data_IF_391966865524
#
_entry.id   IF_391966865524
#
_cell.length_a   1.000
_cell.length_b   1.000
_cell.length_c   1.000
_cell.angle_alpha   90.00
_cell.angle_beta   90.00
_cell.angle_gamma   90.00
#
_symmetry.space_group_name_H-M   'P 1'
#
loop_
_entity.id
_entity.type
_entity.pdbx_description
1 polymer ?
#
# COMPACT_ATOMS: atom_id res chain seq x y z
N UNK A 1 -89.79 -11.80 4.17
CA UNK A 1 -88.79 -12.55 4.10
C UNK A 1 -87.82 -12.38 3.41
N UNK A 2 -86.48 -10.94 3.94
CA UNK A 2 -85.86 -10.40 2.60
C UNK A 2 -84.56 -10.89 3.53
N UNK A 3 -83.68 -11.49 2.93
CA UNK A 3 -82.29 -12.25 3.43
C UNK A 3 -81.47 -11.20 2.63
N UNK A 4 -80.53 -10.85 3.47
CA UNK A 4 -79.46 -9.77 3.40
C UNK A 4 -78.33 -10.79 2.68
N UNK A 5 -77.89 -10.52 1.75
CA UNK A 5 -76.98 -11.16 1.43
C UNK A 5 -75.79 -10.08 1.69
N UNK A 6 -74.51 -10.98 2.10
CA UNK A 6 -73.30 -9.66 3.18
C UNK A 6 -72.23 -10.38 1.86
N UNK A 7 -71.77 -9.50 0.98
CA UNK A 7 -70.51 -9.39 0.65
C UNK A 7 -69.23 -8.76 1.29
N UNK A 8 -68.54 -10.22 1.33
CA UNK A 8 -67.62 -10.00 2.23
C UNK A 8 -66.31 -9.39 1.03
N UNK A 9 -65.78 -8.30 1.26
CA UNK A 9 -64.35 -7.97 0.55
C UNK A 9 -63.06 -8.70 0.81
N UNK A 10 -62.56 -9.26 0.35
CA UNK A 10 -61.36 -9.99 0.69
C UNK A 10 -60.71 -8.85 -0.10
N UNK A 11 -59.67 -8.15 1.01
CA UNK A 11 -58.28 -7.10 0.56
C UNK A 11 -57.69 -8.13 0.41
N UNK A 12 -56.86 -8.86 -1.07
CA UNK A 12 -55.33 -9.41 -1.13
C UNK A 12 -54.26 -8.17 -0.86
N UNK A 13 -53.77 -8.46 0.25
CA UNK A 13 -52.47 -7.87 0.33
C UNK A 13 -51.72 -8.48 -0.55
N UNK A 14 -51.02 -8.21 -1.70
CA UNK A 14 -49.76 -8.37 -2.65
C UNK A 14 -48.31 -7.91 -1.53
N UNK A 15 -47.83 -9.11 -1.18
CA UNK A 15 -46.67 -8.40 -0.22
C UNK A 15 -45.69 -8.49 -1.47
N UNK A 16 -45.53 -7.40 -2.29
CA UNK A 16 -44.59 -7.60 -3.02
C UNK A 16 -43.16 -7.50 -2.53
N UNK A 17 -42.66 -8.40 -2.03
CA UNK A 17 -41.33 -8.97 -1.70
C UNK A 17 -40.17 -8.61 -3.02
N UNK A 18 -39.85 -7.54 -2.91
CA UNK A 18 -38.74 -6.58 -3.30
C UNK A 18 -37.00 -7.81 -3.74
N UNK A 19 -36.78 -8.78 -4.18
CA UNK A 19 -35.57 -9.49 -4.13
C UNK A 19 -34.46 -8.11 -4.55
N UNK A 20 -34.23 -7.86 -2.70
CA UNK A 20 -32.76 -6.93 -3.64
C UNK A 20 -32.06 -7.84 -3.70
N UNK A 21 -31.40 -8.14 -5.01
CA UNK A 21 -29.78 -8.56 -5.84
C UNK A 21 -29.42 -8.03 -5.03
N UNK A 22 -28.80 -7.70 -3.59
CA UNK A 22 -27.59 -7.07 -3.56
C UNK A 22 -26.41 -7.59 -4.36
N UNK A 23 -25.85 -6.65 -5.12
CA UNK A 23 -24.40 -7.30 -6.38
C UNK A 23 -24.03 -7.43 -4.72
N UNK A 24 -23.26 -8.65 -4.59
CA UNK A 24 -21.83 -8.76 -3.55
C UNK A 24 -20.85 -7.73 -3.64
N UNK A 25 -20.95 -7.26 -2.45
CA UNK A 25 -19.36 -5.96 -2.36
C UNK A 25 -18.76 -6.66 -2.16
N UNK A 26 -17.53 -6.03 -2.84
CA UNK A 26 -16.37 -6.37 -2.81
C UNK A 26 -15.53 -6.10 -2.20
N UNK A 27 -14.24 -7.31 -1.40
CA UNK A 27 -14.39 -6.73 0.20
C UNK A 27 -12.51 -7.03 -0.22
N UNK A 28 -11.55 -5.98 0.87
CA UNK A 28 -10.79 -6.41 0.47
C UNK A 28 -9.40 -7.19 1.91
N UNK A 29 -8.38 -7.55 0.98
CA UNK A 29 -7.64 -7.36 -0.07
C UNK A 29 -8.63 -7.58 -1.46
N UNK A 30 -8.46 -6.63 -2.35
CA UNK A 30 -9.17 -6.75 -3.63
C UNK A 30 -7.74 -7.01 -4.32
N UNK A 31 -8.05 -7.67 -5.22
CA UNK A 31 -7.14 -8.03 -7.10
C UNK A 31 -7.88 -8.60 -8.17
N UNK A 32 -7.07 -7.77 -9.05
CA UNK A 32 -7.58 -8.34 -10.38
C UNK A 32 -6.26 -8.28 -11.42
N UNK A 33 -6.35 -9.25 -11.77
CA UNK A 33 -5.22 -9.95 -13.07
C UNK A 33 -6.31 -9.86 -14.30
N UNK A 34 -6.19 -8.78 -15.33
CA UNK A 34 -7.09 -8.97 -16.21
C UNK A 34 -6.15 -9.55 -17.21
N UNK A 35 -6.55 -11.15 -17.03
CA UNK A 35 -6.27 -12.14 -17.75
C UNK A 35 -7.29 -12.44 -19.16
N UNK A 36 -8.68 -12.38 -18.77
CA UNK A 36 -9.59 -12.67 -19.46
C UNK A 36 -10.57 -11.37 -19.78
N UNK A 37 -11.18 -11.46 -20.72
CA UNK A 37 -12.86 -10.55 -20.74
C UNK A 37 -13.83 -10.41 -19.70
N UNK A 38 -13.38 -11.36 -18.74
CA UNK A 38 -14.65 -11.30 -17.38
C UNK A 38 -14.10 -10.81 -16.76
N UNK A 39 -12.66 -10.72 -16.16
CA UNK A 39 -11.97 -9.39 -15.51
C UNK A 39 -12.43 -8.22 -15.26
N UNK A 40 -12.74 -7.67 -16.23
CA UNK A 40 -13.60 -6.11 -16.59
C UNK A 40 -14.74 -6.69 -16.02
N UNK A 41 -15.55 -7.22 -15.66
CA UNK A 41 -16.86 -7.74 -15.21
C UNK A 41 -16.97 -6.62 -13.61
N UNK A 42 -17.83 -5.72 -14.00
CA UNK A 42 -18.11 -4.87 -12.88
C UNK A 42 -17.07 -3.85 -12.65
N UNK A 43 -16.21 -3.68 -13.96
CA UNK A 43 -15.31 -2.27 -14.19
C UNK A 43 -16.51 -1.63 -14.92
N UNK A 44 -16.57 -0.29 -14.91
CA UNK A 44 -17.06 0.67 -15.66
C UNK A 44 -16.35 1.44 -16.76
N UNK A 45 -16.04 1.51 -17.81
CA UNK A 45 -15.50 2.13 -18.91
C UNK A 45 -16.34 3.69 -18.88
N UNK A 46 -15.61 5.09 -18.44
CA UNK A 46 -16.56 6.04 -18.42
C UNK A 46 -15.45 6.86 -19.69
N UNK A 47 -16.08 7.18 -20.76
CA UNK A 47 -15.61 7.98 -21.80
C UNK A 47 -16.04 9.47 -21.67
N UNK A 48 -15.43 10.19 -21.31
CA UNK A 48 -15.78 11.85 -21.16
C UNK A 48 -15.19 12.81 -22.15
N UNK A 49 -13.93 12.03 -22.94
CA UNK A 49 -13.51 12.72 -24.05
C UNK A 49 -14.24 13.74 -25.19
N UNK A 50 -13.94 14.82 -25.61
CA UNK A 50 -14.55 15.66 -26.61
C UNK A 50 -15.35 15.07 -27.53
N UNK A 51 -14.45 13.80 -28.49
CA UNK A 51 -15.37 12.82 -29.25
C UNK A 51 -15.33 11.84 -28.59
N UNK A 52 -16.85 11.38 -28.48
CA UNK A 52 -16.76 10.26 -28.02
C UNK A 52 -16.38 8.70 -28.98
N UNK A 53 -16.05 7.68 -28.02
CA UNK A 53 -16.29 6.31 -29.46
C UNK A 53 -14.73 5.81 -28.89
N UNK A 54 -13.49 5.76 -28.07
CA UNK A 54 -12.49 5.23 -27.80
C UNK A 54 -12.28 5.54 -26.10
N UNK A 55 -12.63 4.37 -25.44
CA UNK A 55 -12.33 3.85 -24.09
C UNK A 55 -11.66 3.14 -23.41
N UNK A 56 -11.73 2.69 -22.83
CA UNK A 56 -11.14 1.22 -22.18
C UNK A 56 -11.98 -0.08 -22.34
N UNK A 57 -11.27 -0.65 -22.43
CA UNK A 57 -11.64 -2.32 -23.10
C UNK A 57 -10.64 -2.95 -22.86
N UNK A 58 -11.34 -4.41 -23.00
CA UNK A 58 -10.05 -5.67 -22.72
C UNK A 58 -9.69 -5.67 -24.41
N UNK A 59 -8.11 -5.95 -23.87
CA UNK A 59 -7.03 -6.13 -25.12
C UNK A 59 -6.17 -6.91 -25.12
N UNK A 60 -4.74 -6.54 -25.56
CA UNK A 60 -3.70 -7.39 -25.59
C UNK A 60 -2.33 -6.21 -25.84
N UNK A 61 -1.91 -6.30 -24.64
CA UNK A 61 -0.48 -5.14 -24.55
C UNK A 61 0.51 -6.36 -25.17
N UNK A 62 1.67 -5.72 -25.69
CA UNK A 62 2.36 -6.57 -26.06
C UNK A 62 3.89 -6.01 -24.89
N UNK A 63 4.32 -6.94 -24.58
CA UNK A 63 5.20 -6.87 -23.69
C UNK A 63 7.18 -6.85 -24.55
N UNK A 64 7.64 -6.11 -24.77
CA UNK A 64 9.11 -6.57 -25.24
C UNK A 64 10.17 -7.30 -24.17
N UNK A 65 10.37 -8.25 -24.83
CA UNK A 65 11.27 -9.36 -23.75
C UNK A 65 12.48 -9.65 -24.42
N UNK A 66 13.32 -9.31 -24.03
CA UNK A 66 14.55 -9.64 -24.94
C UNK A 66 15.11 -11.36 -25.33
N UNK A 67 13.96 -11.92 -25.11
CA UNK A 67 13.94 -13.42 -26.26
C UNK A 67 12.57 -13.28 -26.68
N UNK A 68 11.88 -12.03 -27.39
CA UNK A 68 10.94 -11.65 -28.01
C UNK A 68 10.24 -10.90 -27.21
N UNK A 69 8.62 -10.79 -28.30
CA UNK A 69 7.60 -9.85 -27.48
C UNK A 69 6.61 -10.92 -27.03
N UNK A 70 6.39 -10.83 -25.70
CA UNK A 70 5.16 -11.00 -24.75
C UNK A 70 3.75 -10.59 -25.12
N UNK A 71 2.90 -11.39 -25.99
CA UNK A 71 1.39 -10.57 -25.84
C UNK A 71 0.90 -10.79 -24.42
N UNK A 72 0.51 -10.08 -23.85
CA UNK A 72 -0.22 -10.35 -22.21
C UNK A 72 -1.53 -9.66 -22.17
N UNK A 73 -2.44 -10.39 -22.04
CA UNK A 73 -3.62 -9.58 -21.61
C UNK A 73 -4.11 -8.69 -21.14
N UNK A 74 -4.85 -7.23 -20.69
CA UNK A 74 -5.11 -6.46 -20.11
C UNK A 74 -5.72 -5.46 -20.27
N UNK A 75 -6.22 -4.28 -19.11
CA UNK A 75 -7.54 -3.77 -19.56
C UNK A 75 -6.43 -2.47 -20.46
N UNK A 76 -7.18 -2.15 -21.83
CA UNK A 76 -6.37 -1.60 -22.68
C UNK A 76 -7.13 -0.17 -22.58
N UNK A 77 -6.35 1.17 -22.83
CA UNK A 77 -6.84 2.29 -23.06
C UNK A 77 -5.85 2.56 -24.96
N UNK A 78 -6.81 2.51 -25.75
CA UNK A 78 -6.54 2.02 -27.02
C UNK A 78 -5.72 3.76 -27.39
N UNK A 79 -5.34 4.19 -28.62
CA UNK A 79 -4.79 5.21 -29.40
C UNK A 79 -6.31 5.90 -29.77
N UNK A 80 -6.14 7.36 -29.44
CA UNK A 80 -7.17 8.10 -30.13
C UNK A 80 -7.10 8.84 -31.22
N UNK A 81 -6.80 8.72 -32.64
CA UNK A 81 -6.23 9.81 -33.60
C UNK A 81 -7.58 10.92 -33.64
N UNK A 82 -8.72 10.78 -32.98
CA UNK A 82 -9.51 11.97 -33.24
C UNK A 82 -9.82 13.26 -32.26
N UNK A 83 -9.43 12.37 -30.98
CA UNK A 83 -9.42 13.83 -29.56
C UNK A 83 -8.42 12.82 -28.97
N UNK A 84 -8.20 14.03 -28.35
CA UNK A 84 -7.54 13.82 -26.27
C UNK A 84 -8.66 13.08 -25.46
N UNK A 85 -8.06 12.01 -24.89
CA UNK A 85 -8.23 11.07 -23.72
C UNK A 85 -9.06 11.84 -22.95
N UNK A 86 -10.37 11.80 -22.53
CA UNK A 86 -10.72 12.26 -20.96
C UNK A 86 -11.39 11.07 -20.62
N UNK A 87 -10.69 9.84 -20.59
CA UNK A 87 -11.40 8.65 -20.35
C UNK A 87 -11.25 7.75 -18.63
N UNK A 88 -12.36 6.72 -18.26
CA UNK A 88 -11.83 6.71 -16.92
C UNK A 88 -11.92 4.74 -17.11
N UNK A 89 -11.49 4.32 -16.11
CA UNK A 89 -11.72 2.93 -15.59
C UNK A 89 -11.96 2.70 -14.33
N UNK A 90 -13.55 3.01 -13.96
CA UNK A 90 -13.69 2.87 -12.83
C UNK A 90 -14.03 1.34 -12.04
N UNK A 91 -13.27 1.35 -10.65
CA UNK A 91 -13.51 -0.02 -10.49
C UNK A 91 -14.85 -0.74 -9.45
N UNK A 92 -15.09 -1.56 -9.55
CA UNK A 92 -16.36 -2.14 -8.48
C UNK A 92 -16.80 -1.59 -7.20
N UNK A 93 -17.77 -1.47 -6.93
CA UNK A 93 -17.93 -0.72 -5.46
C UNK A 93 -17.42 -0.88 -4.27
N UNK A 94 -16.78 -0.55 -3.29
CA UNK A 94 -16.52 -1.07 -2.22
C UNK A 94 -16.89 -0.12 -1.10
N UNK A 95 -17.48 -0.32 0.19
CA UNK A 95 -17.28 0.57 0.98
C UNK A 95 -16.32 0.92 1.57
N UNK A 96 -15.58 2.20 1.85
CA UNK A 96 -14.64 2.89 2.59
C UNK A 96 -15.14 2.90 4.57
N UNK A 97 -14.40 2.70 5.07
CA UNK A 97 -14.16 2.57 6.64
C UNK A 97 -13.27 4.48 6.63
N UNK A 98 -14.56 4.72 7.08
CA UNK A 98 -13.49 6.45 7.99
C UNK A 98 -12.38 6.40 8.64
N UNK A 99 -11.07 6.69 8.38
CA UNK A 99 -9.82 6.93 8.92
C UNK A 99 -9.07 5.87 8.35
N UNK A 100 -9.43 4.66 7.62
CA UNK A 100 -8.84 3.71 6.69
C UNK A 100 -8.01 4.42 5.38
N UNK A 101 -7.11 3.39 5.31
CA UNK A 101 -6.22 3.40 4.27
C UNK A 101 -6.09 2.94 3.39
N UNK A 102 -6.40 3.16 2.10
CA UNK A 102 -6.64 2.15 0.64
C UNK A 102 -4.64 2.21 -0.07
N UNK A 103 -4.46 1.33 0.00
CA UNK A 103 -3.48 1.14 -0.86
C UNK A 103 -3.56 0.49 -2.65
N UNK A 104 -3.62 1.40 -3.55
CA UNK A 104 -3.64 0.87 -4.56
C UNK A 104 -2.32 0.68 -5.69
N UNK A 105 -2.65 -0.44 -5.48
CA UNK A 105 -0.89 -1.05 -7.27
C UNK A 105 -1.56 -0.96 -8.29
N UNK A 106 -0.65 -0.43 -9.38
CA UNK A 106 -1.39 -0.70 -10.46
C UNK A 106 0.06 -1.42 -11.33
N UNK A 107 -0.42 -2.40 -12.08
CA UNK A 107 0.91 -2.88 -13.32
C UNK A 107 0.24 -2.77 -14.08
N UNK A 108 1.22 -1.63 -15.16
CA UNK A 108 1.02 -1.18 -16.19
C UNK A 108 2.04 -0.93 -17.08
N UNK A 109 1.83 -1.01 -18.36
CA UNK A 109 2.98 0.00 -18.93
C UNK A 109 2.03 0.77 -20.09
N UNK A 110 2.93 1.93 -20.55
CA UNK A 110 2.04 2.90 -21.74
C UNK A 110 3.28 2.97 -22.66
N UNK A 111 2.53 3.42 -23.68
CA UNK A 111 3.22 4.25 -24.97
C UNK A 111 2.23 5.47 -25.21
N UNK A 112 3.23 6.47 -25.25
CA UNK A 112 2.86 8.01 -25.96
C UNK A 112 3.22 9.04 -24.47
N UNK A 113 2.71 10.10 -24.73
CA UNK A 113 2.43 11.37 -24.03
C UNK A 113 1.42 11.29 -23.35
N UNK A 114 0.42 10.85 -23.27
CA UNK A 114 -0.65 10.67 -22.20
C UNK A 114 -0.41 10.46 -21.27
N UNK A 115 -1.12 11.40 -19.48
CA UNK A 115 -0.90 10.81 -18.42
C UNK A 115 -2.31 9.84 -18.09
N UNK A 116 -1.60 8.68 -16.76
CA UNK A 116 -2.75 8.40 -16.18
C UNK A 116 -2.96 9.31 -14.74
N UNK A 117 -3.83 9.31 -14.35
CA UNK A 117 -4.00 9.31 -12.86
C UNK A 117 -4.80 8.47 -12.31
N UNK A 118 -4.85 9.00 -11.06
CA UNK A 118 -5.56 7.90 -10.01
C UNK A 118 -6.17 8.89 -8.97
N UNK A 119 -7.85 8.16 -9.39
CA UNK A 119 -9.32 9.60 -8.48
C UNK A 119 -10.18 8.50 -7.91
N UNK A 120 -10.67 9.03 -6.94
CA UNK A 120 -11.51 8.08 -5.98
C UNK A 120 -12.75 9.17 -5.84
N UNK A 121 -14.12 8.19 -5.98
CA UNK A 121 -15.11 9.28 -6.15
C UNK A 121 -16.33 8.21 -5.25
N UNK A 122 -17.50 8.56 -5.23
CA UNK A 122 -19.05 7.75 -4.66
C UNK A 122 -19.66 7.54 -5.98
N UNK A 123 -19.26 7.27 -7.34
CA UNK A 123 -20.17 7.09 -8.33
C UNK A 123 -19.19 6.34 -9.47
N UNK A 124 -19.94 5.56 -10.01
CA UNK A 124 -19.41 4.56 -11.13
C UNK A 124 -19.28 5.32 -12.74
N UNK A 125 -20.15 6.51 -12.44
CA UNK A 125 -20.75 6.89 -13.50
C UNK A 125 -20.31 8.07 -13.96
N UNK A 126 -20.40 8.88 -12.33
CA UNK A 126 -20.34 10.82 -12.36
C UNK A 126 -18.91 10.72 -11.87
N UNK A 127 -18.04 11.52 -12.17
CA UNK A 127 -16.95 11.56 -12.27
C UNK A 127 -16.23 13.09 -11.93
N UNK A 128 -17.54 13.87 -11.88
CA UNK A 128 -17.60 15.61 -11.63
C UNK A 128 -17.01 15.71 -10.13
N UNK A 129 -17.32 15.00 -9.34
CA UNK A 129 -17.16 15.10 -8.01
C UNK A 129 -16.16 14.13 -7.06
N UNK A 130 -15.15 13.84 -8.20
CA UNK A 130 -14.04 12.81 -7.62
C UNK A 130 -12.44 13.39 -7.36
N UNK A 131 -12.54 12.86 -6.18
CA UNK A 131 -10.99 13.81 -5.59
C UNK A 131 -9.97 12.91 -6.47
N UNK A 132 -8.61 14.03 -7.13
CA UNK A 132 -7.67 13.51 -7.42
C UNK A 132 -6.59 13.04 -6.49
N UNK A 133 -6.23 11.86 -6.14
CA UNK A 133 -5.19 10.69 -5.48
C UNK A 133 -3.49 11.38 -6.20
N UNK A 134 -3.70 11.07 -7.42
CA UNK A 134 -2.51 11.68 -8.33
C UNK A 134 -2.75 11.55 -9.16
N UNK A 135 -2.39 12.75 -10.00
CA UNK A 135 -3.03 13.22 -11.91
C UNK A 135 -1.93 12.54 -12.80
N UNK A 136 -0.63 12.42 -11.77
CA UNK A 136 0.09 11.56 -13.21
C UNK A 136 0.79 9.99 -12.22
N UNK A 137 0.47 8.86 -12.74
CA UNK A 137 1.43 8.00 -11.99
C UNK A 137 2.06 6.84 -13.33
N UNK A 138 1.97 7.54 -14.51
CA UNK A 138 2.67 6.84 -15.46
C UNK A 138 3.84 7.16 -15.64
N UNK A 139 4.75 7.71 -14.95
CA UNK A 139 5.96 7.91 -15.04
C UNK A 139 6.81 6.78 -14.44
N UNK A 140 5.73 6.06 -13.47
CA UNK A 140 5.87 5.10 -12.45
C UNK A 140 5.77 3.64 -13.59
N UNK A 141 5.12 3.63 -14.77
CA UNK A 141 4.95 2.57 -15.31
C UNK A 141 5.87 2.19 -16.58
N UNK A 142 6.17 1.06 -16.96
CA UNK A 142 7.01 0.87 -17.53
C UNK A 142 6.35 1.27 -19.22
N UNK A 143 7.83 2.20 -19.45
CA UNK A 143 7.61 3.03 -20.82
C UNK A 143 7.60 2.23 -22.16
N UNK A 144 6.90 2.35 -23.03
CA UNK A 144 7.47 1.46 -24.37
C UNK A 144 8.28 2.81 -25.41
N UNK A 145 8.29 4.17 -24.65
CA UNK A 145 9.11 5.26 -25.61
C UNK A 145 10.23 5.01 -26.24
N UNK A 146 11.18 4.60 -25.49
CA UNK A 146 12.38 4.84 -25.17
C UNK A 146 13.33 3.42 -26.15
N UNK A 147 13.15 3.07 -27.44
CA UNK A 147 14.07 2.07 -27.71
C UNK A 147 14.71 1.39 -27.31
N UNK A 148 14.94 1.66 -26.02
CA UNK A 148 16.25 1.12 -25.04
C UNK A 148 15.46 -0.30 -24.83
N UNK A 149 15.72 -1.29 -25.65
CA UNK A 149 15.95 -2.68 -24.80
C UNK A 149 16.71 -2.53 -23.38
N UNK A 150 15.99 -2.93 -22.85
CA UNK A 150 16.59 -3.46 -21.13
C UNK A 150 17.06 -5.24 -22.18
N UNK A 151 18.34 -4.96 -22.32
CA UNK A 151 19.37 -6.27 -22.83
C UNK A 151 19.00 -7.14 -21.71
N UNK A 152 18.63 -7.23 -20.56
CA UNK A 152 18.83 -8.61 -19.30
C UNK A 152 17.59 -9.27 -19.39
N UNK A 153 16.22 -9.00 -19.87
CA UNK A 153 15.49 -9.69 -19.82
C UNK A 153 14.05 -9.31 -19.05
N UNK A 154 14.35 -8.64 -18.54
CA UNK A 154 13.54 -7.81 -17.31
C UNK A 154 12.07 -7.26 -17.83
N UNK A 155 11.23 -8.38 -17.30
CA UNK A 155 9.53 -7.45 -17.39
C UNK A 155 9.01 -5.92 -17.67
N UNK A 156 8.94 -5.44 -18.48
CA UNK A 156 8.92 -4.09 -18.68
C UNK A 156 7.63 -3.80 -18.26
N UNK A 157 6.52 -4.14 -17.65
CA UNK A 157 5.63 -3.30 -16.89
C UNK A 157 6.42 -3.32 -15.53
N UNK A 158 5.64 -2.20 -15.13
CA UNK A 158 6.34 -1.77 -13.38
C UNK A 158 4.88 -1.38 -12.72
N UNK A 159 4.80 -1.13 -11.56
CA UNK A 159 3.71 -1.45 -10.63
C UNK A 159 3.73 0.14 -9.75
N UNK A 160 2.82 1.42 -10.19
CA UNK A 160 2.46 2.39 -9.68
C UNK A 160 2.02 2.15 -8.26
N UNK A 161 2.28 2.74 -7.40
CA UNK A 161 1.72 2.68 -5.76
C UNK A 161 1.36 3.84 -5.04
N UNK A 162 -0.39 4.36 -4.96
CA UNK A 162 -0.90 5.23 -4.46
C UNK A 162 -1.46 4.85 -3.18
N UNK A 163 -1.79 5.74 -2.13
CA UNK A 163 -2.34 5.44 -0.94
C UNK A 163 -3.59 6.56 -0.90
N UNK A 164 -4.52 6.26 -0.73
CA UNK A 164 -6.15 7.47 -0.35
C UNK A 164 -6.87 6.92 1.58
N UNK A 165 -6.38 7.92 2.36
CA UNK A 165 -6.77 7.85 3.39
C UNK A 165 -8.59 8.27 3.63
N UNK A 166 -9.48 7.62 3.30
CA UNK A 166 -11.51 7.89 3.35
C UNK A 166 -11.31 9.01 4.56
N UNK A 167 -12.03 10.05 4.70
CA UNK A 167 -12.64 11.07 5.44
C UNK A 167 -14.22 10.47 6.33
N UNK A 168 -15.11 9.62 5.52
CA UNK A 168 -15.97 9.31 5.70
C UNK A 168 -16.25 7.72 5.15
N UNK A 169 -17.05 6.98 6.19
CA UNK A 169 -17.37 5.51 5.25
C UNK A 169 -18.89 6.31 4.29
N UNK A 170 -18.86 4.93 4.03
CA UNK A 170 -19.40 5.00 2.25
C UNK A 170 -19.06 4.14 1.24
N UNK A 171 -20.03 4.69 -0.09
CA UNK A 171 -19.58 3.88 -1.27
C UNK A 171 -18.26 4.28 -1.58
N UNK A 172 -17.23 3.42 -1.88
CA UNK A 172 -16.10 4.10 -2.58
C UNK A 172 -15.87 3.39 -3.98
N UNK A 173 -15.04 4.28 -5.12
CA UNK A 173 -14.79 3.31 -5.93
C UNK A 173 -13.22 4.48 -6.37
N UNK A 174 -12.46 3.68 -6.96
CA UNK A 174 -11.03 3.79 -7.72
C UNK A 174 -11.71 4.08 -9.13
N UNK A 175 -10.92 4.71 -9.55
CA UNK A 175 -10.84 5.31 -11.16
C UNK A 175 -9.15 5.50 -10.99
N UNK A 176 -9.13 4.89 -12.55
CA UNK A 176 -7.66 5.36 -13.48
C UNK A 176 -7.83 6.51 -14.59
N UNK A 177 -7.48 7.19 -14.42
CA UNK A 177 -7.74 8.59 -15.39
C UNK A 177 -6.77 8.70 -16.40
N UNK A 178 -7.53 8.46 -17.74
CA UNK A 178 -6.21 8.30 -19.07
C UNK A 178 -6.60 9.81 -19.26
N UNK A 179 -5.65 10.86 -19.59
CA UNK A 179 -5.66 12.24 -20.03
C UNK A 179 -4.98 12.50 -20.61
N UNK A 180 -5.19 13.43 -21.61
CA UNK A 180 -4.14 14.14 -22.64
C UNK A 180 -3.63 15.27 -22.72
N UNK A 181 -2.55 15.60 -22.44
CA UNK A 181 -2.14 17.16 -22.36
C UNK A 181 -2.30 18.03 -23.58
N UNK A 182 -2.50 17.32 -24.58
CA UNK A 182 -2.58 17.84 -26.09
C UNK A 182 -4.09 17.96 -26.52
N UNK A 183 -4.29 19.00 -27.35
CA UNK A 183 -5.66 18.83 -27.53
C UNK A 183 -6.14 18.30 -29.09
N UNK A 184 -5.06 17.53 -29.52
CA UNK A 184 -4.94 16.75 -31.17
C UNK A 184 -4.78 15.71 -31.54
N UNK A 185 -4.90 14.61 -31.41
CA UNK A 185 -3.86 12.99 -31.93
C UNK A 185 -3.61 12.60 -30.71
N UNK A 186 -4.09 11.59 -29.91
CA UNK A 186 -3.72 11.36 -29.17
C UNK A 186 -3.02 9.61 -29.37
N UNK A 187 -1.78 9.44 -29.79
CA UNK A 187 -1.30 8.26 -30.06
C UNK A 187 -0.82 6.84 -28.97
N UNK A 188 -1.16 7.76 -28.14
CA UNK A 188 -0.80 7.26 -26.54
C UNK A 188 -1.81 5.77 -26.22
N UNK A 189 -1.32 5.17 -25.65
CA UNK A 189 -1.93 3.45 -24.94
C UNK A 189 -1.77 3.79 -23.75
N UNK A 190 -2.24 2.78 -22.83
CA UNK A 190 -2.01 2.33 -21.75
C UNK A 190 -2.73 0.74 -21.46
N UNK A 191 -1.46 0.25 -20.83
CA UNK A 191 -1.69 -0.91 -20.81
C UNK A 191 -1.93 -1.82 -19.37
N UNK A 192 -2.62 -1.59 -18.67
CA UNK A 192 -2.88 -2.58 -17.36
C UNK A 192 -3.09 -3.73 -17.05
N UNK A 193 -2.00 -4.18 -16.66
CA UNK A 193 -2.23 -5.99 -16.20
C UNK A 193 -2.89 -6.36 -14.69
N UNK A 194 -2.63 -5.76 -14.25
CA UNK A 194 -3.29 -5.99 -12.89
C UNK A 194 -3.49 -4.70 -11.44
N UNK A 195 -4.30 -5.04 -10.84
CA UNK A 195 -4.68 -3.59 -10.15
C UNK A 195 -5.17 -4.68 -8.54
N UNK A 196 -3.77 -4.08 -7.36
CA UNK A 196 -4.14 -4.53 -6.37
C UNK A 196 -4.64 -3.56 -5.11
N UNK A 197 -6.02 -3.48 -4.74
CA UNK A 197 -6.73 -2.55 -3.44
C UNK A 197 -6.54 -3.45 -2.42
N UNK A 198 -5.52 -2.63 -1.30
CA UNK A 198 -5.69 -3.40 0.38
C UNK A 198 -6.13 -1.88 1.35
N UNK A 199 -6.63 -2.54 1.90
CA UNK A 199 -7.58 -1.89 2.96
C UNK A 199 -6.55 -1.84 4.94
N UNK A 200 -6.22 -0.93 5.27
CA UNK A 200 -5.55 -0.42 6.11
C UNK A 200 -6.23 0.33 7.17
N UNK A 201 -7.00 -1.02 8.21
CA UNK A 201 -7.76 0.17 8.96
C UNK A 201 -7.29 0.57 10.05
N UNK A 202 -7.84 1.64 11.00
CA UNK A 202 -7.28 2.31 12.14
C UNK A 202 -8.01 1.54 13.19
N UNK A 203 -6.59 1.57 14.11
CA UNK A 203 -6.64 0.77 15.12
C UNK A 203 -5.66 -0.29 15.62
N UNK A 204 -6.16 -1.02 16.48
CA UNK A 204 -4.63 -2.18 16.81
C UNK A 204 -4.36 -3.24 15.52
N UNK A 205 -3.27 -3.45 15.17
CA UNK A 205 -3.01 -5.03 14.34
C UNK A 205 -3.41 -6.10 15.22
N UNK A 206 -4.04 -7.21 14.42
CA UNK A 206 -4.05 -8.37 15.03
C UNK A 206 -2.74 -9.19 14.84
N UNK A 207 -2.38 -10.14 16.12
CA UNK A 207 -1.73 -10.99 16.19
C UNK A 207 -1.36 -12.14 15.74
N UNK A 208 -0.83 -12.82 15.17
CA UNK A 208 0.36 -12.65 14.92
C UNK A 208 0.48 -11.87 13.75
N UNK A 209 1.63 -10.69 14.06
CA UNK A 209 1.78 -9.65 12.55
C UNK A 209 3.50 -10.10 12.39
N UNK A 210 3.51 -10.14 11.18
CA UNK A 210 5.08 -9.85 10.48
C UNK A 210 4.93 -9.48 9.40
N UNK A 211 5.89 -8.06 8.98
CA UNK A 211 6.39 -7.46 7.56
C UNK A 211 7.60 -7.38 7.79
N UNK A 212 8.11 -7.65 5.93
CA UNK A 212 9.07 -7.38 5.50
C UNK A 212 8.68 -5.17 5.08
N UNK A 213 9.69 -4.66 6.07
CA UNK A 213 9.98 -3.34 5.88
C UNK A 213 10.69 -2.70 4.36
N UNK A 214 11.08 -3.54 3.66
CA UNK A 214 11.69 -3.48 2.65
C UNK A 214 10.62 -2.68 2.07
N UNK A 215 9.51 -4.05 1.67
CA UNK A 215 8.45 -4.08 1.08
C UNK A 215 7.38 -3.25 1.34
N UNK A 216 6.69 -3.35 2.75
CA UNK A 216 5.96 -2.72 3.57
C UNK A 216 5.72 -2.01 4.73
N UNK A 217 5.28 -0.42 4.14
CA UNK A 217 5.84 0.06 5.62
C UNK A 217 4.53 0.89 6.77
N UNK A 218 3.29 0.23 6.40
CA UNK A 218 2.27 0.84 6.40
C UNK A 218 1.65 0.59 7.79
N UNK A 219 1.30 2.03 8.33
CA UNK A 219 0.99 2.47 9.84
C UNK A 219 2.41 2.44 10.49
N UNK A 220 3.50 2.17 10.05
CA UNK A 220 4.63 2.71 10.59
C UNK A 220 5.21 4.24 10.55
N UNK A 221 5.58 4.25 11.43
CA UNK A 221 6.07 5.88 11.82
C UNK A 221 7.61 6.20 11.91
N UNK A 222 8.13 7.34 11.98
CA UNK A 222 9.28 7.94 12.13
C UNK A 222 9.13 9.48 12.83
N UNK A 223 10.08 8.89 14.41
CA UNK A 223 9.98 10.30 15.34
C UNK A 223 11.17 10.70 15.59
N UNK A 224 11.79 11.61 15.23
CA UNK A 224 12.97 12.04 14.92
C UNK A 224 12.95 12.94 16.57
N UNK A 225 13.60 12.46 17.41
CA UNK A 225 13.33 13.25 18.80
C UNK A 225 14.89 14.08 19.30
N UNK A 226 15.82 13.73 18.16
CA UNK A 226 17.15 14.51 18.35
C UNK A 226 17.13 16.38 18.92
N UNK A 227 17.76 16.73 19.41
CA UNK A 227 17.75 17.85 19.62
C UNK A 227 18.03 19.06 18.76
N UNK A 228 18.48 18.75 17.80
CA UNK A 228 18.68 19.44 16.62
C UNK A 228 17.78 18.22 15.20
N UNK A 229 16.92 18.62 14.78
CA UNK A 229 16.05 17.56 13.43
C UNK A 229 17.42 17.32 12.64
N UNK A 230 16.95 16.27 11.92
CA UNK A 230 18.18 15.70 10.94
C UNK A 230 17.85 14.60 10.26
N UNK A 231 18.81 13.99 9.66
CA UNK A 231 18.45 12.36 8.78
C UNK A 231 17.58 11.56 10.27
N UNK A 232 16.54 10.87 9.89
CA UNK A 232 15.66 9.75 10.44
C UNK A 232 15.41 8.97 9.33
N UNK A 233 14.71 7.64 10.23
CA UNK A 233 14.36 6.36 9.90
C UNK A 233 13.40 6.32 8.16
N UNK A 234 13.95 6.14 6.84
CA UNK A 234 13.36 6.49 5.73
C UNK A 234 13.22 5.29 5.36
N UNK A 235 12.36 4.86 4.09
CA UNK A 235 12.30 4.03 2.79
C UNK A 235 13.59 4.27 2.49
N UNK A 236 14.22 2.88 1.77
CA UNK A 236 15.59 3.19 1.40
C UNK A 236 16.44 2.05 1.08
N UNK A 237 17.25 1.62 0.57
CA UNK A 237 18.13 0.51 0.10
C UNK A 237 19.05 0.71 0.58
N UNK A 238 20.10 -0.69 1.53
CA UNK A 238 21.11 -0.66 1.69
C UNK A 238 22.02 -2.14 0.60
N UNK A 239 23.34 -1.67 0.65
CA UNK A 239 24.26 -2.79 -0.06
C UNK A 239 24.80 -4.34 0.98
N UNK A 240 23.78 -4.75 1.00
CA UNK A 240 23.98 -6.50 1.33
C UNK A 240 25.48 -6.85 0.82
N UNK A 241 26.45 -7.11 0.91
CA UNK A 241 27.72 -7.04 0.66
C UNK A 241 27.70 -8.75 0.51
N UNK A 242 26.98 -9.61 1.56
CA UNK A 242 26.72 -11.30 1.64
C UNK A 242 26.28 -11.88 0.34
N UNK A 243 25.02 -11.29 0.13
CA UNK A 243 24.22 -11.46 -1.49
C UNK A 243 24.87 -10.75 -2.17
N UNK A 244 25.45 -9.63 -2.38
CA UNK A 244 26.33 -8.84 -3.73
C UNK A 244 24.68 -8.14 -4.18
N UNK A 245 24.13 -7.87 -3.38
CA UNK A 245 22.77 -7.24 -3.86
C UNK A 245 22.47 -5.69 -2.85
N UNK A 246 21.18 -4.69 -3.69
CA UNK A 246 21.31 -3.89 -2.99
C UNK A 246 19.87 -4.96 -2.44
N UNK A 247 19.29 -4.32 -0.75
CA UNK A 247 18.47 -4.18 -0.66
C UNK A 247 17.13 -3.72 0.21
N UNK A 248 15.99 -3.51 -0.32
CA UNK A 248 14.73 -2.21 0.67
C UNK A 248 15.17 -2.76 1.92
N UNK A 249 14.91 -1.34 3.00
CA UNK A 249 14.59 -1.65 4.00
C UNK A 249 14.21 -0.16 4.47
N UNK A 250 13.77 0.11 5.91
CA UNK A 250 14.07 1.17 6.69
C UNK A 250 15.35 1.46 7.48
N UNK A 251 15.69 2.52 6.52
CA UNK A 251 17.34 2.79 7.28
C UNK A 251 17.08 4.24 8.09
N UNK A 252 17.71 4.34 9.09
CA UNK A 252 18.57 5.90 9.66
C UNK A 252 19.94 5.40 9.19
N UNK A 253 20.21 6.88 8.42
CA UNK A 253 21.25 6.95 7.68
C UNK A 253 22.16 7.86 7.83
N UNK A 254 23.19 8.45 7.65
CA UNK A 254 24.52 9.15 7.95
C UNK A 254 23.59 10.46 8.19
N UNK A 255 24.34 10.57 9.61
CA UNK A 255 24.29 12.15 9.67
C UNK A 255 25.62 12.70 10.69
N UNK A 256 26.68 13.62 9.58
CA UNK A 256 27.39 13.99 10.56
C UNK A 256 27.86 15.26 11.18
N UNK A 257 26.87 16.08 11.07
CA UNK A 257 26.60 16.99 11.84
C UNK A 257 25.74 16.53 13.46
N UNK A 258 24.72 15.81 13.52
CA UNK A 258 23.94 15.60 14.31
C UNK A 258 24.30 13.83 15.45
N UNK A 259 23.45 14.38 16.39
CA UNK A 259 23.36 12.96 17.13
C UNK A 259 22.17 12.29 16.67
N UNK A 260 21.96 10.38 16.60
CA UNK A 260 20.89 10.64 16.43
C UNK A 260 19.52 9.92 18.07
N UNK A 261 18.34 10.49 17.86
CA UNK A 261 17.68 10.34 18.85
C UNK A 261 16.48 9.82 18.22
N UNK A 262 16.26 8.70 17.71
CA UNK A 262 15.42 8.35 16.96
C UNK A 262 14.52 7.32 16.63
N UNK A 263 13.25 7.63 16.39
CA UNK A 263 12.47 5.92 16.74
C UNK A 263 11.60 5.56 15.31
N UNK A 264 11.61 4.13 15.40
CA UNK A 264 11.22 4.33 14.11
C UNK A 264 9.69 3.04 14.47
N UNK A 265 8.47 3.41 14.69
CA UNK A 265 7.50 3.36 15.76
C UNK A 265 6.12 2.32 14.99
N UNK A 266 5.79 1.04 15.44
CA UNK A 266 5.16 0.26 15.02
C UNK A 266 3.50 0.75 14.93
N UNK A 267 2.55 0.14 13.79
CA UNK A 267 1.66 -0.11 14.23
C UNK A 267 1.51 -0.29 15.90
N UNK A 268 -0.34 -0.06 15.99
CA UNK A 268 -0.31 -0.57 17.22
C UNK A 268 -0.95 -1.83 17.69
N UNK A 269 -0.95 -2.32 18.87
CA UNK A 269 -1.48 -3.76 19.53
C UNK A 269 -1.93 -3.97 20.48
N UNK A 270 -2.71 -4.48 20.75
CA UNK A 270 -3.79 -4.78 21.79
C UNK A 270 -3.01 -6.03 22.58
N UNK A 271 -2.57 -5.73 23.44
CA UNK A 271 -1.50 -6.66 24.68
C UNK A 271 -2.28 -7.02 25.93
N UNK A 272 -1.45 -7.81 26.30
CA UNK A 272 -2.94 -8.40 27.57
C UNK A 272 -2.01 -8.49 28.58
N UNK A 273 -2.25 -8.35 29.70
CA UNK A 273 -1.38 -8.22 31.12
C UNK A 273 -1.22 -9.65 31.41
N UNK A 274 -0.22 -10.22 31.58
CA UNK A 274 -0.30 -12.15 32.06
C UNK A 274 -0.05 -13.03 30.70
N UNK A 275 0.17 -12.41 29.90
CA UNK A 275 0.93 -12.83 28.13
C UNK A 275 2.47 -12.34 28.33
N UNK A 276 3.21 -13.49 27.38
CA UNK A 276 4.62 -13.19 27.11
C UNK A 276 4.23 -12.84 25.08
N UNK A 277 5.02 -12.09 24.73
CA UNK A 277 5.28 -11.73 23.55
C UNK A 277 6.55 -11.77 23.05
N UNK A 278 6.68 -12.66 21.94
CA UNK A 278 8.28 -12.74 21.18
C UNK A 278 7.85 -11.74 20.17
N UNK A 279 9.19 -10.74 19.79
CA UNK A 279 9.92 -10.10 18.74
C UNK A 279 10.78 -10.47 17.97
N UNK A 280 10.55 -10.99 16.89
CA UNK A 280 11.71 -10.83 16.35
C UNK A 280 12.07 -10.02 15.02
N UNK A 281 13.34 -9.55 14.93
CA UNK A 281 13.79 -8.75 14.06
C UNK A 281 14.90 -9.33 13.05
N UNK A 282 15.18 -7.87 12.01
CA UNK A 282 16.25 -8.90 10.90
C UNK A 282 16.69 -7.27 10.89
N UNK A 283 17.91 -6.74 11.17
CA UNK A 283 18.72 -5.74 11.44
C UNK A 283 20.12 -6.08 10.64
N UNK A 284 20.65 -4.82 9.79
CA UNK A 284 21.79 -4.76 9.32
C UNK A 284 22.69 -3.33 9.92
N UNK A 285 24.14 -3.02 9.91
CA UNK A 285 24.59 -2.15 10.00
C UNK A 285 26.01 -1.87 9.18
N UNK A 286 26.46 -0.97 8.91
CA UNK A 286 27.62 -0.76 7.81
C UNK A 286 28.83 -1.00 8.62
N UNK A 287 29.61 -0.89 9.97
CA UNK A 287 29.72 -0.66 10.36
C UNK A 287 30.31 -1.55 11.41
N UNK A 288 31.46 -1.57 12.03
CA UNK A 288 32.17 -2.35 13.36
C UNK A 288 33.41 -2.28 13.50
N UNK A 289 33.02 -2.07 15.01
CA UNK A 289 32.32 -1.69 15.85
C UNK A 289 31.59 -0.39 15.71
N UNK A 290 30.07 -0.33 16.18
CA UNK A 290 29.41 0.57 16.36
C UNK A 290 29.38 1.27 17.27
N UNK A 291 28.75 2.79 16.41
CA UNK A 291 29.17 3.87 17.84
C UNK A 291 27.64 4.74 17.90
N UNK A 292 26.71 3.59 17.48
CA UNK A 292 25.36 3.88 17.64
C UNK A 292 24.69 2.53 18.76
N UNK A 293 23.77 2.74 19.63
CA UNK A 293 23.12 2.10 20.00
C UNK A 293 21.26 2.13 19.13
N UNK A 294 21.20 0.55 19.29
CA UNK A 294 19.67 0.20 18.53
C UNK A 294 19.24 -0.62 19.92
N UNK A 295 17.76 0.01 20.37
CA UNK A 295 17.30 -0.37 21.52
C UNK A 295 15.50 -0.27 20.89
N UNK A 296 15.87 -2.15 21.20
CA UNK A 296 13.67 -2.23 21.31
C UNK A 296 12.98 -1.76 22.52
N UNK A 297 12.03 -0.77 22.15
CA UNK A 297 10.98 0.35 23.41
C UNK A 297 9.84 -0.13 23.02
N UNK A 298 9.04 0.13 24.41
CA UNK A 298 7.36 -0.29 24.04
C UNK A 298 7.08 1.04 24.47
N UNK A 299 5.77 1.95 23.96
CA UNK A 299 5.12 2.89 24.40
C UNK A 299 3.81 2.91 24.09
N UNK A 300 3.08 3.99 24.13
CA UNK A 300 1.60 3.73 24.34
C UNK A 300 1.17 5.14 23.12
N UNK A 301 2.18 5.49 21.92
CA UNK A 301 1.83 6.69 21.34
C UNK A 301 2.50 6.38 19.65
N UNK A 302 2.07 6.59 18.48
CA UNK A 302 3.17 6.61 17.41
C UNK A 302 3.66 7.84 17.10
N UNK A 303 3.93 8.98 17.95
CA UNK A 303 4.12 10.52 17.75
C UNK A 303 4.43 10.91 19.04
N UNK A 304 4.62 10.25 19.92
CA UNK A 304 4.72 10.56 21.58
C UNK A 304 6.19 10.11 22.04
N UNK A 305 7.16 10.64 21.45
CA UNK A 305 8.34 9.57 22.52
C UNK A 305 8.82 9.41 23.70
N UNK A 306 8.02 10.19 24.21
CA UNK A 306 8.17 10.38 25.90
C UNK A 306 7.03 8.78 26.56
N UNK A 307 6.23 8.71 26.07
CA UNK A 307 5.72 7.58 26.31
C UNK A 307 6.27 6.06 26.22
N UNK A 308 7.83 6.11 25.69
CA UNK A 308 8.34 5.13 25.29
C UNK A 308 9.27 4.57 26.95
N UNK A 309 9.00 3.19 27.09
CA UNK A 309 10.37 2.81 27.91
C UNK A 309 11.22 1.85 27.31
N UNK A 310 12.41 1.27 27.44
CA UNK A 310 13.16 0.55 27.13
C UNK A 310 12.74 -1.19 27.77
N UNK A 311 12.67 -2.17 26.54
CA UNK A 311 12.87 -3.63 26.59
C UNK A 311 14.01 -4.31 26.79
N UNK A 312 14.72 -3.69 25.65
CA UNK A 312 16.45 -4.26 25.54
C UNK A 312 16.72 -3.45 24.56
N UNK A 313 18.22 -3.59 24.64
CA UNK A 313 18.97 -3.25 23.45
C UNK A 313 19.17 -4.54 23.03
N UNK A 314 19.05 -4.05 21.63
CA UNK A 314 19.61 -4.81 20.12
C UNK A 314 21.29 -5.41 20.01
N UNK A 315 21.34 -6.47 20.43
CA UNK A 315 23.10 -6.89 20.21
C UNK A 315 23.46 -6.48 18.51
N UNK A 316 22.75 -7.04 17.93
CA UNK A 316 23.05 -6.92 16.22
C UNK A 316 24.14 -7.43 16.27
N UNK A 317 24.04 -8.89 15.91
CA UNK A 317 25.73 -9.83 16.19
C UNK A 317 25.64 -9.51 14.40
N UNK A 318 25.35 -8.92 13.86
CA UNK A 318 25.68 -8.51 12.42
C UNK A 318 27.12 -8.10 11.88
N UNK A 319 28.12 -9.48 11.67
CA UNK A 319 28.96 -9.17 10.72
C UNK A 319 28.55 -7.63 10.42
N UNK A 320 29.88 -6.97 9.94
CA UNK A 320 29.89 -6.08 9.09
C UNK A 320 29.53 -6.88 7.64
N UNK A 321 28.02 -6.32 6.88
CA UNK A 321 28.16 -6.13 5.88
C UNK A 321 27.02 -7.53 5.59
N UNK A 322 26.25 -7.96 7.04
CA UNK A 322 25.65 -9.03 6.61
C UNK A 322 24.35 -8.82 7.87
N UNK A 323 22.97 -8.96 7.59
CA UNK A 323 21.93 -9.20 8.68
C UNK A 323 22.18 -9.91 9.39
N UNK A 324 21.63 -9.66 10.78
CA UNK A 324 21.41 -10.39 11.51
C UNK A 324 19.85 -10.42 12.17
N UNK A 325 19.34 -11.89 13.04
CA UNK A 325 18.00 -11.87 13.32
C UNK A 325 18.25 -12.41 14.90
N UNK A 326 17.42 -11.82 15.16
CA UNK A 326 17.26 -11.55 17.01
C UNK A 326 15.60 -11.78 17.41
N UNK A 327 15.80 -12.36 18.47
CA UNK A 327 14.26 -12.86 18.88
C UNK A 327 14.20 -12.11 20.27
N UNK A 328 13.14 -11.41 20.83
CA UNK A 328 13.61 -10.94 22.36
C UNK A 328 11.48 -10.92 22.62
N UNK A 329 11.66 -11.71 23.99
CA UNK A 329 10.44 -12.07 24.97
C UNK A 329 10.42 -10.69 25.85
N UNK A 330 9.11 -10.35 25.60
CA UNK A 330 8.94 -9.28 27.14
C UNK A 330 7.24 -9.88 27.36
N UNK A 331 6.79 -9.07 28.22
CA UNK A 331 5.66 -8.83 28.92
C UNK A 331 5.30 -7.81 29.11
N UNK A 332 3.78 -7.26 29.18
CA UNK A 332 3.21 -5.98 29.27
C UNK A 332 2.44 -6.26 31.37
N UNK A 333 2.80 -5.27 32.06
CA UNK A 333 2.21 -5.41 33.41
C UNK A 333 0.77 -5.26 33.27
N UNK A 334 -0.11 -4.10 32.29
CA UNK A 334 -1.38 -3.90 32.47
C UNK A 334 -2.12 -4.10 31.08
N UNK A 335 -3.13 -4.70 30.49
CA UNK A 335 -3.64 -4.79 29.15
C UNK A 335 -3.81 -3.34 28.71
N UNK A 336 -3.53 -3.45 27.29
CA UNK A 336 -4.11 -1.99 26.74
C UNK A 336 -3.73 -1.95 25.22
N UNK A 337 -3.30 -1.06 25.08
CA UNK A 337 -2.76 -0.64 23.58
C UNK A 337 -1.52 -0.23 23.69
N UNK A 338 -0.42 -0.89 22.73
CA UNK A 338 1.03 -0.51 22.41
C UNK A 338 1.39 -0.28 21.59
N UNK A 339 2.45 0.02 21.23
CA UNK A 339 3.43 0.77 20.03
C UNK A 339 4.59 -0.36 20.22
N UNK A 340 5.66 -0.67 19.79
CA UNK A 340 6.81 -0.75 19.95
C UNK A 340 7.52 -0.10 18.95
N UNK A 341 8.89 0.01 19.20
CA UNK A 341 9.86 1.34 18.91
C UNK A 341 10.90 0.91 18.66
N UNK A 342 12.09 1.11 17.46
CA UNK A 342 13.46 0.95 17.67
C UNK A 342 13.95 2.22 17.64
N UNK A 343 14.47 2.36 18.82
CA UNK A 343 15.22 3.79 19.08
C UNK A 343 16.87 3.41 18.78
N UNK A 344 16.67 4.19 17.97
CA UNK A 344 18.96 4.59 17.58
C UNK A 344 19.76 5.66 17.75
N UNK A 345 20.13 5.87 18.94
CA UNK A 345 20.67 6.91 19.22
C UNK A 345 22.68 6.42 19.11
N UNK A 346 22.84 7.74 19.31
CA UNK A 346 24.51 8.12 19.12
C UNK A 346 24.77 9.31 19.87
N UNK A 347 26.35 9.58 20.73
CA UNK A 347 26.70 10.35 21.37
C UNK A 347 27.22 11.51 20.24
N UNK A 348 27.49 11.14 19.33
CA UNK A 348 28.10 12.01 18.22
C UNK A 348 27.87 12.10 16.43
N UNK A 349 27.84 13.37 15.74
CA UNK A 349 27.64 12.48 14.53
C UNK A 349 28.27 11.54 14.09
N UNK A 350 27.52 11.08 13.27
CA UNK A 350 27.87 9.62 12.50
C UNK A 350 27.86 9.53 11.01
N UNK A 351 29.02 8.84 10.47
CA UNK A 351 28.77 8.03 8.78
C UNK A 351 28.58 6.49 9.08
N UNK A 352 27.70 6.50 10.14
CA UNK A 352 27.04 4.85 10.22
C UNK A 352 25.79 4.86 9.77
N UNK A 353 25.30 3.45 9.56
CA UNK A 353 23.81 3.58 9.29
C UNK A 353 23.23 1.94 9.80
N UNK A 354 22.30 2.15 9.76
CA UNK A 354 21.65 0.90 10.75
C UNK A 354 20.20 0.75 9.69
N UNK A 355 19.98 -0.38 8.78
CA UNK A 355 18.72 -0.93 8.65
C UNK A 355 17.76 -1.36 9.24
N UNK A 356 16.71 -1.75 9.51
CA UNK A 356 16.00 -2.66 9.89
C UNK A 356 15.09 -3.25 8.91
N UNK A 357 15.06 -4.52 8.26
CA UNK A 357 14.36 -5.11 7.19
C UNK A 357 13.41 -6.21 7.71
N UNK A 358 12.94 -6.34 8.68
CA UNK A 358 11.63 -7.47 8.98
C UNK A 358 11.76 -7.19 10.44
N UNK A 359 10.43 -7.12 11.04
CA UNK A 359 9.30 -7.23 11.83
C UNK A 359 8.07 -8.31 12.35
N UNK A 360 8.77 -9.04 13.24
CA UNK A 360 7.54 -9.77 13.58
C UNK A 360 7.63 -10.06 14.73
N UNK A 361 5.73 -9.71 15.63
CA UNK A 361 5.41 -10.18 16.82
C UNK A 361 4.37 -11.16 17.05
N UNK A 362 4.42 -12.40 17.51
CA UNK A 362 3.25 -13.14 18.38
C UNK A 362 3.47 -12.95 19.79
N UNK A 363 2.17 -13.68 20.06
CA UNK A 363 1.69 -14.11 21.69
C UNK A 363 2.97 -15.39 21.60
N UNK A 364 3.79 -16.03 22.77
CA UNK A 364 4.34 -16.94 23.24
C UNK A 364 4.62 -17.58 24.65
N UNK A 365 5.00 -18.64 24.59
CA UNK A 365 4.51 -19.30 25.99
C UNK A 365 6.45 -19.21 26.55
N UNK A 366 6.81 -18.51 26.06
CA UNK A 366 8.32 -18.40 26.69
C UNK A 366 8.20 -17.66 27.64
N UNK A 367 9.01 -17.60 28.58
CA UNK A 367 9.24 -16.95 29.42
C UNK A 367 10.14 -15.52 29.18
N UNK A 368 9.75 -13.98 29.82
CA UNK A 368 10.22 -13.41 29.85
C UNK A 368 11.65 -13.02 30.11
N UNK A 369 12.98 -12.81 29.52
CA UNK A 369 14.22 -12.39 30.44
C UNK A 369 13.73 -11.14 31.48
N UNK A 370 13.89 -11.64 33.12
CA UNK A 370 13.67 -10.74 34.14
C UNK A 370 14.48 -9.49 33.93
N UNK A 371 14.55 -8.49 33.33
CA UNK A 371 15.17 -7.11 33.22
C UNK A 371 14.86 -6.11 34.64
#
# INVERSE_FOLDING_TARGET
MRKTLQRTFGLLFFALVGVMTGTAQNSFPYSVDFTTAGDLAGWTAVDDSPTKGVTWEYGTGTCSQAAGNIYQKCALMPEDATSKHVDYLVSPEFTATAGATYYISIKAQYKGYAMCGVQVGKSATDMSANTVISDDVSSSFGGWNNGWFDYNGVERAKTAKVAYTATEDGPLYFSLYAHSNSDVDDTSKFFVYSIGIEEDKPGPKALPYSVDLGDNQRGWAAIDASDVPGVTWTANEFYDYSSSKYMPAVVNGYDWDNTWNDYYVSPTFTLEAGKSYKVKTRTWKNNEPSAFTLSLMLGTSQTDASTFQKITDLSMQATYDATATEDHVFAVKKSGDYNLAFLATTTTGTNEQVALCYFDIAETDETPEVT
#
